data_IF_759564405104
#
_entry.id   IF_759564405104
#
_cell.length_a   1.000
_cell.length_b   1.000
_cell.length_c   1.000
_cell.angle_alpha   90.00
_cell.angle_beta   90.00
_cell.angle_gamma   90.00
#
_symmetry.space_group_name_H-M   'P 1'
#
loop_
_entity.id
_entity.type
_entity.pdbx_description
1 polymer ?
#
# COMPACT_ATOMS: atom_id res chain seq x y z
N UNK A 1 26.57 29.38 3.30
CA UNK A 1 25.53 29.74 3.29
C UNK A 1 24.91 28.74 2.48
N UNK A 2 23.89 28.34 2.51
CA UNK A 2 23.27 28.53 3.77
C UNK A 2 22.78 26.12 4.15
N UNK A 3 22.58 25.85 4.64
CA UNK A 3 21.70 25.57 5.60
C UNK A 3 20.92 24.26 4.91
N UNK A 4 20.85 23.17 4.52
CA UNK A 4 20.09 22.22 4.00
C UNK A 4 20.50 20.77 4.71
N UNK A 5 19.52 20.74 5.96
CA UNK A 5 20.07 19.04 6.28
C UNK A 5 19.44 18.17 5.55
N UNK A 6 20.80 17.52 4.89
CA UNK A 6 20.17 16.42 3.73
C UNK A 6 19.40 15.27 4.45
N UNK A 7 18.36 15.09 4.69
CA UNK A 7 17.37 14.17 5.37
C UNK A 7 17.47 13.13 4.53
N UNK A 8 17.82 11.71 4.67
CA UNK A 8 18.33 10.80 3.78
C UNK A 8 17.14 9.88 4.02
N UNK A 9 15.92 9.24 3.46
CA UNK A 9 14.75 8.38 4.13
C UNK A 9 15.24 7.18 4.28
N UNK A 10 16.63 6.84 4.26
CA UNK A 10 17.56 5.40 4.50
C UNK A 10 18.01 5.45 5.55
N UNK A 11 18.03 6.47 6.58
CA UNK A 11 18.47 7.04 8.01
C UNK A 11 17.63 6.47 9.23
N UNK A 12 15.80 6.29 8.23
CA UNK A 12 14.96 5.46 9.31
C UNK A 12 15.37 4.13 9.30
N UNK A 13 16.44 3.43 10.06
CA UNK A 13 16.55 1.91 10.76
C UNK A 13 15.55 1.69 11.50
N UNK A 14 14.41 1.46 10.96
CA UNK A 14 13.61 0.81 11.85
C UNK A 14 14.34 -0.65 11.60
N UNK A 15 14.33 -1.61 12.93
CA UNK A 15 14.31 -2.86 12.65
C UNK A 15 14.17 -3.72 11.84
N UNK A 16 14.98 -4.52 11.16
CA UNK A 16 15.04 -5.32 9.64
C UNK A 16 13.55 -6.47 9.90
N UNK A 17 13.57 -6.79 11.15
CA UNK A 17 12.54 -7.85 11.64
C UNK A 17 11.04 -7.33 11.64
N UNK A 18 10.87 -5.88 11.71
CA UNK A 18 9.49 -5.59 11.94
C UNK A 18 8.16 -5.08 11.05
N UNK A 19 8.86 -5.02 9.66
CA UNK A 19 7.69 -5.13 8.50
C UNK A 19 7.54 -6.48 7.44
N UNK A 20 8.01 -7.53 7.83
CA UNK A 20 7.21 -8.87 6.85
C UNK A 20 6.11 -9.50 7.61
N UNK A 21 5.14 -8.89 6.69
CA UNK A 21 3.95 -9.50 6.87
C UNK A 21 3.50 -11.09 6.85
N UNK A 22 4.36 -11.95 7.37
CA UNK A 22 4.50 -13.04 7.98
C UNK A 22 3.48 -13.79 8.95
N UNK A 23 2.38 -14.10 9.14
CA UNK A 23 2.44 -14.92 10.40
C UNK A 23 2.47 -16.30 10.22
N UNK A 24 3.39 -16.91 10.89
CA UNK A 24 4.24 -18.17 11.00
C UNK A 24 4.16 -18.31 11.88
N UNK A 25 3.72 -18.93 12.99
CA UNK A 25 3.79 -19.14 14.43
C UNK A 25 4.50 -20.26 14.27
N UNK A 26 5.89 -20.29 14.78
CA UNK A 26 6.71 -21.62 15.59
C UNK A 26 8.51 -21.54 15.73
N UNK A 27 8.79 -21.50 16.16
CA UNK A 27 10.46 -21.89 16.79
C UNK A 27 11.57 -21.28 16.04
N UNK A 28 11.79 -20.09 16.91
CA UNK A 28 12.97 -19.86 16.96
C UNK A 28 13.61 -19.05 18.62
N UNK A 29 13.99 -19.67 19.60
CA UNK A 29 14.28 -19.27 20.75
C UNK A 29 16.16 -20.11 20.83
N UNK A 30 16.51 -20.36 19.54
CA UNK A 30 17.92 -20.91 19.36
C UNK A 30 19.22 -19.84 18.46
N UNK A 31 18.94 -18.95 17.89
CA UNK A 31 19.53 -18.04 17.05
C UNK A 31 20.12 -16.68 17.51
N UNK A 32 20.17 -16.35 18.72
CA UNK A 32 20.17 -14.67 19.07
C UNK A 32 21.31 -14.83 19.57
N UNK A 33 22.54 -15.71 19.30
CA UNK A 33 24.25 -15.25 19.54
C UNK A 33 25.07 -15.57 18.46
N UNK A 34 24.76 -15.27 17.60
CA UNK A 34 25.70 -15.35 16.06
C UNK A 34 25.58 -14.27 15.42
N UNK A 35 24.63 -13.33 15.26
CA UNK A 35 24.74 -12.14 14.66
C UNK A 35 25.11 -10.75 14.74
N UNK A 36 26.10 -10.60 15.82
CA UNK A 36 25.97 -9.43 16.37
C UNK A 36 27.79 -8.85 15.69
N UNK A 37 28.28 -9.86 14.95
CA UNK A 37 29.64 -10.20 14.39
C UNK A 37 29.65 -9.71 12.85
N UNK A 38 27.80 -9.84 12.48
CA UNK A 38 28.13 -9.08 10.99
C UNK A 38 27.83 -7.50 10.57
N UNK A 39 27.05 -6.49 11.48
CA UNK A 39 26.86 -5.23 11.13
C UNK A 39 28.29 -4.36 10.68
N UNK A 40 29.74 -5.09 10.60
CA UNK A 40 30.48 -3.52 10.64
C UNK A 40 31.13 -4.08 9.13
N UNK A 41 30.65 -4.85 8.02
CA UNK A 41 30.92 -5.22 7.08
C UNK A 41 29.80 -4.59 6.14
N UNK A 42 28.86 -4.70 6.60
CA UNK A 42 27.72 -3.97 5.77
C UNK A 42 28.05 -2.34 5.29
N UNK A 43 28.26 -1.57 6.65
CA UNK A 43 28.08 0.22 6.20
C UNK A 43 29.33 0.43 5.42
N UNK A 44 30.34 -0.32 5.48
CA UNK A 44 31.37 -0.18 4.37
C UNK A 44 30.88 -0.84 2.93
N UNK A 45 30.12 -1.62 2.79
CA UNK A 45 29.35 -1.26 1.14
C UNK A 45 28.75 -0.82 1.25
N UNK A 46 27.76 -0.29 2.16
CA UNK A 46 27.07 0.82 2.05
C UNK A 46 27.60 2.00 1.56
N UNK A 47 28.42 2.50 1.88
CA UNK A 47 29.68 3.88 2.02
C UNK A 47 30.57 3.49 0.41
N UNK A 48 30.59 1.87 -0.04
CA UNK A 48 30.98 2.05 -1.31
C UNK A 48 30.05 2.59 -2.29
N UNK A 49 29.12 1.86 -2.58
CA UNK A 49 28.08 2.00 -3.26
C UNK A 49 27.27 3.29 -3.11
N UNK A 50 27.18 4.50 -2.12
CA UNK A 50 26.86 5.34 -2.21
C UNK A 50 28.36 6.51 -2.47
N UNK A 51 29.06 6.09 -2.77
CA UNK A 51 30.38 6.85 -3.65
C UNK A 51 30.05 6.80 -4.80
N UNK A 52 29.82 5.70 -5.06
CA UNK A 52 30.10 4.72 -6.51
C UNK A 52 28.66 6.03 -7.08
N UNK A 53 27.46 5.87 -6.44
CA UNK A 53 26.14 6.85 -7.04
C UNK A 53 26.65 8.18 -6.94
N UNK A 54 27.09 8.39 -5.96
CA UNK A 54 27.80 9.69 -6.00
C UNK A 54 28.62 10.51 -7.52
N UNK A 55 29.28 9.52 -7.21
CA UNK A 55 30.20 9.72 -8.49
C UNK A 55 29.38 9.76 -10.23
N UNK A 56 28.60 8.38 -10.31
CA UNK A 56 27.70 8.57 -11.30
C UNK A 56 27.20 9.96 -11.96
N UNK A 57 26.21 10.18 -10.13
CA UNK A 57 25.54 11.76 -10.53
C UNK A 57 26.25 13.01 -10.97
N UNK A 58 27.51 12.64 -10.33
CA UNK A 58 28.56 13.89 -10.61
C UNK A 58 28.83 14.09 -11.89
N UNK A 59 29.03 12.72 -12.70
CA UNK A 59 29.73 12.63 -14.14
C UNK A 59 28.04 12.98 -14.77
N UNK A 60 26.85 12.51 -15.32
CA UNK A 60 25.80 12.83 -15.18
C UNK A 60 25.59 14.42 -15.17
N UNK A 61 25.51 14.73 -14.23
CA UNK A 61 25.98 16.28 -13.73
C UNK A 61 26.57 17.13 -15.06
N UNK A 62 28.11 16.98 -15.10
CA UNK A 62 28.87 17.60 -15.83
C UNK A 62 28.22 17.27 -17.59
N UNK A 63 27.44 16.52 -17.88
CA UNK A 63 26.92 16.17 -18.86
C UNK A 63 25.36 16.97 -19.55
N UNK A 64 24.33 16.81 -18.47
CA UNK A 64 23.22 17.35 -18.29
C UNK A 64 22.53 17.63 -17.10
N UNK A 65 23.15 18.91 -16.80
CA UNK A 65 23.23 19.35 -14.88
C UNK A 65 22.15 20.15 -14.97
N UNK A 66 21.22 20.35 -15.95
CA UNK A 66 19.82 20.81 -15.86
C UNK A 66 18.81 19.58 -15.40
N UNK A 67 18.98 18.96 -16.80
CA UNK A 67 18.11 17.48 -16.06
C UNK A 67 18.41 16.74 -14.79
N UNK A 68 19.34 16.51 -14.60
CA UNK A 68 19.72 16.03 -13.01
C UNK A 68 19.02 16.97 -11.98
N UNK A 69 19.49 17.85 -12.21
CA UNK A 69 18.66 19.07 -10.94
C UNK A 69 17.00 19.09 -11.29
N UNK A 70 16.71 19.30 -12.00
CA UNK A 70 15.27 19.01 -12.84
C UNK A 70 14.86 17.80 -11.80
N UNK A 71 15.15 16.63 -12.30
CA UNK A 71 15.00 15.16 -11.68
C UNK A 71 15.08 15.36 -10.14
N UNK A 72 15.81 15.53 -9.43
CA UNK A 72 16.41 15.86 -8.12
C UNK A 72 14.89 16.11 -7.17
N UNK A 73 14.68 17.33 -7.86
CA UNK A 73 13.82 18.58 -7.69
C UNK A 73 12.43 17.96 -7.57
N UNK A 74 12.22 17.34 -8.99
CA UNK A 74 11.26 16.44 -9.08
C UNK A 74 10.73 14.76 -7.85
N UNK A 75 11.85 14.33 -7.80
CA UNK A 75 11.79 13.09 -7.29
C UNK A 75 11.97 13.50 -5.59
N UNK A 76 12.56 14.92 -5.17
CA UNK A 76 12.16 15.72 -3.92
C UNK A 76 10.86 15.71 -3.22
N UNK A 77 10.09 16.14 -3.98
CA UNK A 77 9.01 16.45 -3.99
C UNK A 77 7.69 15.23 -4.14
N UNK A 78 7.87 14.52 -5.22
CA UNK A 78 7.41 13.29 -5.27
C UNK A 78 7.68 12.99 -3.85
N UNK A 79 8.16 12.47 -3.31
CA UNK A 79 9.14 11.61 -2.19
C UNK A 79 8.01 12.92 -0.66
N UNK A 80 7.66 14.16 -0.44
CA UNK A 80 7.45 14.66 0.20
C UNK A 80 5.62 14.50 -0.10
N UNK A 81 5.47 14.84 -1.31
CA UNK A 81 3.80 14.31 -1.40
C UNK A 81 3.31 12.80 -1.04
N UNK A 82 3.93 11.97 -1.09
CA UNK A 82 3.37 10.32 -1.00
C UNK A 82 2.93 10.15 0.30
N UNK A 83 3.58 10.93 1.25
CA UNK A 83 2.95 10.16 2.81
C UNK A 83 3.01 11.34 3.25
N UNK A 84 1.61 12.56 3.30
CA UNK A 84 1.48 13.68 4.08
C UNK A 84 1.88 13.61 5.79
N UNK A 85 2.19 14.32 6.28
CA UNK A 85 2.43 14.36 7.97
C UNK A 85 1.13 13.74 8.80
N UNK A 86 0.06 13.70 8.30
CA UNK A 86 -0.82 13.35 9.03
C UNK A 86 -1.11 12.23 8.84
N UNK A 87 -0.89 11.54 7.33
CA UNK A 87 -0.59 10.39 6.84
C UNK A 87 0.49 9.27 7.51
N UNK A 88 1.32 10.32 7.45
CA UNK A 88 3.23 9.57 8.40
C UNK A 88 2.47 9.28 9.95
N UNK A 89 1.65 10.24 10.57
CA UNK A 89 0.91 10.02 11.89
C UNK A 89 0.41 8.64 12.17
N UNK A 90 -0.67 8.98 11.27
CA UNK A 90 -1.69 7.60 11.28
C UNK A 90 -1.19 6.70 10.77
N UNK A 91 -0.43 6.20 9.63
CA UNK A 91 0.19 5.03 9.45
C UNK A 91 1.13 4.53 10.39
N UNK A 92 1.72 5.62 11.00
CA UNK A 92 2.75 4.92 12.37
C UNK A 92 1.88 4.41 13.44
N UNK A 93 1.19 5.09 13.69
CA UNK A 93 0.18 4.88 14.68
C UNK A 93 -1.10 3.42 14.37
N UNK A 94 -1.02 3.48 13.07
CA UNK A 94 -1.58 2.06 12.86
C UNK A 94 -1.08 0.76 13.00
N UNK A 95 1.01 0.77 12.46
CA UNK A 95 1.75 0.08 12.19
C UNK A 95 1.81 -0.44 13.98
N UNK A 96 1.99 0.39 14.50
CA UNK A 96 1.92 0.06 15.71
C UNK A 96 1.48 -0.28 17.01
N UNK A 97 -0.09 -0.20 16.36
CA UNK A 97 -1.38 -0.49 17.20
C UNK A 97 -0.92 -2.01 17.95
N UNK A 98 -0.45 -2.96 17.71
CA UNK A 98 -0.78 -4.20 18.19
C UNK A 98 -0.09 -3.89 19.77
N UNK A 99 1.21 -3.53 19.15
CA UNK A 99 2.31 -3.51 19.67
C UNK A 99 1.66 -2.35 21.21
N UNK A 100 1.20 -1.35 20.95
CA UNK A 100 0.89 -0.45 21.79
C UNK A 100 -0.12 -1.03 22.57
N UNK A 101 -1.03 -1.88 22.15
CA UNK A 101 -2.29 -2.56 22.93
C UNK A 101 -1.71 -3.26 23.88
N UNK A 102 -0.15 -4.19 23.44
CA UNK A 102 0.50 -5.12 24.55
C UNK A 102 0.70 -4.77 25.46
N UNK A 103 1.62 -3.44 25.24
CA UNK A 103 1.94 -2.31 26.09
C UNK A 103 0.96 -2.05 27.47
N UNK A 104 0.08 -1.49 26.73
CA UNK A 104 -1.08 -1.21 27.35
C UNK A 104 -1.21 -2.56 28.78
N UNK A 105 -1.61 -3.50 27.95
CA UNK A 105 -2.29 -4.42 28.62
C UNK A 105 -0.95 -5.02 29.91
N UNK A 106 0.30 -5.29 29.95
CA UNK A 106 1.43 -5.21 30.14
C UNK A 106 1.35 -4.27 31.56
N UNK A 107 1.12 -2.94 31.27
CA UNK A 107 1.25 -1.86 32.25
C UNK A 107 -0.25 -2.35 33.33
N UNK A 108 -1.23 -2.29 32.71
CA UNK A 108 -2.37 -2.89 33.93
C UNK A 108 -2.13 -3.96 34.31
N UNK A 109 -1.47 -4.77 34.20
CA UNK A 109 -1.02 -5.96 34.99
C UNK A 109 0.32 -6.08 35.96
N UNK A 110 1.34 -5.06 35.67
CA UNK A 110 2.18 -4.68 36.47
C UNK A 110 1.84 -3.56 37.48
N UNK A 111 0.81 -2.81 37.16
CA UNK A 111 0.00 -1.96 38.32
C UNK A 111 -0.51 -2.54 39.48
N UNK A 112 -1.64 -3.71 39.10
CA UNK A 112 -2.13 -4.76 39.89
C UNK A 112 -1.38 -5.27 40.80
N UNK A 113 -0.07 -6.25 40.19
CA UNK A 113 0.88 -6.31 41.08
C UNK A 113 1.45 -5.94 42.12
N UNK A 114 1.88 -4.26 41.66
CA UNK A 114 2.54 -3.32 42.31
C UNK A 114 1.29 -2.94 43.78
N UNK A 115 -0.18 -2.96 43.65
CA UNK A 115 -0.91 -2.39 44.42
C UNK A 115 -1.48 -3.79 45.45
N UNK A 116 -1.24 -4.22 44.71
CA UNK A 116 -1.89 -5.97 45.57
C UNK A 116 -0.72 -6.49 46.54
N UNK A 117 0.69 -5.77 46.41
CA UNK A 117 1.67 -6.50 47.87
C UNK A 117 1.46 -5.58 48.94
N UNK A 118 1.29 -6.22 49.97
CA UNK A 118 1.27 -5.56 51.17
C UNK A 118 2.48 -5.43 52.23
N UNK A 119 3.75 -5.27 51.55
CA UNK A 119 4.63 -5.18 52.02
C UNK A 119 5.44 -3.58 51.47
N UNK A 120 4.53 -3.26 50.74
CA UNK A 120 5.25 -1.99 50.26
C UNK A 120 3.91 -0.75 50.66
N UNK A 121 4.83 0.51 51.09
CA UNK A 121 4.40 1.74 51.53
C UNK A 121 3.45 2.36 50.49
N UNK A 122 2.64 3.38 50.55
CA UNK A 122 1.44 4.18 49.38
C UNK A 122 2.90 5.18 48.50
N UNK A 123 3.53 5.81 49.09
CA UNK A 123 4.47 6.15 48.38
C UNK A 123 6.03 5.39 47.93
N UNK A 124 5.85 4.26 48.19
CA UNK A 124 7.14 2.88 47.22
C UNK A 124 6.36 2.59 46.18
N UNK A 125 4.69 2.49 46.32
CA UNK A 125 3.86 1.72 44.96
C UNK A 125 3.90 2.89 44.30
N UNK A 126 3.66 4.08 44.47
CA UNK A 126 3.44 4.80 43.49
C UNK A 126 4.88 5.57 42.81
N UNK A 127 5.80 5.49 43.15
CA UNK A 127 7.36 5.29 42.90
C UNK A 127 7.39 4.27 41.65
N UNK A 128 7.48 3.11 42.42
CA UNK A 128 7.50 1.71 41.23
C UNK A 128 6.34 2.09 40.33
N UNK A 129 5.08 2.47 40.34
CA UNK A 129 4.41 1.98 39.60
C UNK A 129 4.45 3.41 38.37
N UNK A 130 5.22 4.72 38.80
CA UNK A 130 6.07 6.04 37.78
C UNK A 130 7.35 4.86 36.93
N UNK A 131 7.79 4.24 37.70
CA UNK A 131 9.60 3.71 37.08
C UNK A 131 8.73 2.66 36.11
N UNK A 132 8.21 1.84 36.46
CA UNK A 132 7.00 1.04 35.52
C UNK A 132 6.23 1.17 34.15
N UNK A 133 5.89 2.57 34.58
CA UNK A 133 4.98 3.18 33.24
C UNK A 133 6.27 3.67 32.40
N UNK A 134 7.04 4.27 32.85
CA UNK A 134 8.52 5.11 32.31
C UNK A 134 9.14 3.49 31.26
N UNK A 135 9.31 2.81 31.86
CA UNK A 135 10.26 1.62 31.03
C UNK A 135 9.51 0.96 29.87
N UNK A 136 8.09 0.72 30.19
CA UNK A 136 7.20 0.40 29.54
C UNK A 136 7.11 1.10 28.32
N UNK A 137 6.87 2.40 28.56
CA UNK A 137 6.26 3.30 27.75
C UNK A 137 7.10 3.71 26.42
N UNK A 138 8.42 3.92 27.48
CA UNK A 138 9.92 4.01 26.66
C UNK A 138 9.79 4.46 25.17
N UNK A 139 9.57 2.98 24.61
CA UNK A 139 9.64 2.30 22.88
C UNK A 139 8.44 3.19 22.21
N UNK A 140 7.39 3.66 22.93
CA UNK A 140 6.02 4.35 22.51
C UNK A 140 6.48 5.84 22.16
N UNK A 141 6.80 6.30 23.41
CA UNK A 141 7.75 8.09 23.32
C UNK A 141 8.74 8.32 21.85
N UNK A 142 9.66 7.30 22.00
CA UNK A 142 10.69 7.30 21.14
C UNK A 142 10.26 7.37 19.55
N UNK A 143 9.22 6.38 19.53
CA UNK A 143 8.62 6.38 17.89
C UNK A 143 7.92 7.78 17.79
N UNK A 144 6.83 8.34 19.13
CA UNK A 144 5.75 9.52 18.91
C UNK A 144 7.26 11.05 18.85
N UNK A 145 8.32 10.96 19.37
CA UNK A 145 9.26 12.03 19.21
C UNK A 145 10.07 11.81 17.96
N UNK A 146 10.16 10.62 17.50
CA UNK A 146 10.74 10.81 15.87
C UNK A 146 9.94 11.18 14.88
N UNK A 147 8.89 10.71 15.23
CA UNK A 147 7.61 11.62 14.42
C UNK A 147 7.57 12.94 14.72
N UNK A 148 7.51 13.68 15.42
CA UNK A 148 7.63 15.14 16.24
C UNK A 148 9.04 15.57 15.74
N UNK A 149 9.44 15.05 15.76
CA UNK A 149 10.89 15.49 15.03
C UNK A 149 11.27 16.01 13.30
N UNK A 150 10.56 15.04 12.91
CA UNK A 150 10.18 15.05 11.25
C UNK A 150 9.01 15.94 11.11
N UNK A 151 8.33 16.22 11.51
CA UNK A 151 6.89 16.88 11.60
C UNK A 151 7.02 18.29 12.02
N UNK A 152 8.16 18.23 13.12
CA UNK A 152 8.49 19.98 13.50
C UNK A 152 9.71 20.88 12.74
N UNK A 153 10.27 20.34 11.73
CA UNK A 153 10.57 21.05 10.82
C UNK A 153 10.20 22.34 10.57
N UNK A 154 10.82 22.92 9.20
CA UNK A 154 10.56 24.10 8.84
C UNK A 154 9.86 23.77 7.80
N UNK A 155 8.07 24.27 7.56
CA UNK A 155 7.35 23.77 6.69
C UNK A 155 7.46 24.26 5.41
N UNK A 156 7.59 23.50 4.20
CA UNK A 156 7.66 23.72 3.13
C UNK A 156 6.51 24.16 2.20
N UNK A 157 5.44 23.51 3.21
CA UNK A 157 4.94 23.73 2.21
C UNK A 157 3.18 23.99 2.71
N UNK A 158 2.07 24.47 2.03
CA UNK A 158 1.05 25.21 2.50
C UNK A 158 0.28 24.30 3.79
N UNK A 159 0.24 23.01 2.96
CA UNK A 159 -0.48 21.61 3.98
C UNK A 159 0.46 21.53 5.31
N UNK A 160 1.81 21.61 5.26
CA UNK A 160 2.73 21.10 6.39
C UNK A 160 2.59 22.36 7.31
N UNK A 161 2.58 23.62 7.20
CA UNK A 161 2.43 24.93 8.06
C UNK A 161 0.65 24.71 8.42
N UNK A 162 -0.38 24.26 7.74
CA UNK A 162 -1.61 24.10 8.59
C UNK A 162 -1.44 22.79 9.23
N UNK A 163 -0.57 21.91 8.97
CA UNK A 163 -0.54 20.94 10.07
C UNK A 163 -0.18 20.94 11.43
N UNK A 164 1.29 21.97 11.31
CA UNK A 164 1.80 22.30 12.51
C UNK A 164 1.08 23.45 13.43
N UNK A 165 0.35 24.26 12.67
CA UNK A 165 -0.30 25.33 13.41
C UNK A 165 -1.76 24.45 14.13
N UNK A 166 -2.26 23.21 13.41
CA UNK A 166 -3.38 22.79 14.18
C UNK A 166 -2.78 22.02 15.23
N UNK A 167 -1.69 20.89 15.06
CA UNK A 167 -1.32 19.88 15.72
C UNK A 167 -0.45 19.74 16.26
N UNK A 168 0.36 20.73 16.29
CA UNK A 168 1.90 20.70 16.91
C UNK A 168 2.20 21.07 18.49
N UNK A 169 0.85 21.77 19.04
CA UNK A 169 0.81 21.71 20.62
C UNK A 169 -0.21 20.72 21.29
N UNK A 170 -0.93 20.23 20.30
CA UNK A 170 -1.44 18.39 20.91
C UNK A 170 -0.40 17.76 20.55
N UNK A 171 0.22 17.74 19.84
CA UNK A 171 1.76 16.81 19.98
C UNK A 171 2.34 16.87 21.25
N UNK A 172 2.83 18.01 21.31
CA UNK A 172 3.83 18.62 22.37
C UNK A 172 3.01 18.59 23.81
N UNK A 173 1.81 18.15 24.11
CA UNK A 173 0.90 18.24 25.15
C UNK A 173 0.65 16.80 25.62
N UNK A 174 0.52 15.86 24.24
CA UNK A 174 0.51 14.45 24.59
C UNK A 174 1.52 13.91 24.97
N UNK A 175 3.04 14.02 24.11
CA UNK A 175 4.15 14.06 24.49
C UNK A 175 4.67 14.25 26.35
N UNK A 176 4.32 14.92 26.40
CA UNK A 176 4.57 15.52 27.88
C UNK A 176 4.10 14.80 28.99
N UNK A 177 2.72 14.46 28.63
CA UNK A 177 1.48 13.85 29.56
C UNK A 177 1.80 12.47 30.21
N UNK A 178 2.64 11.78 28.27
CA UNK A 178 3.24 10.52 28.09
C UNK A 178 4.33 10.34 29.23
N UNK A 179 5.30 11.22 28.84
CA UNK A 179 6.56 11.48 29.48
C UNK A 179 6.47 11.07 31.20
N UNK A 180 5.21 12.18 31.48
CA UNK A 180 5.40 12.73 32.81
C UNK A 180 3.73 12.41 32.99
N UNK A 181 3.10 11.65 33.52
CA UNK A 181 1.20 11.05 33.93
C UNK A 181 1.71 11.95 34.83
N UNK A 182 -0.01 12.42 35.00
CA UNK A 182 -0.41 12.80 36.63
C UNK A 182 -1.03 12.24 37.58
N UNK A 183 -1.65 10.92 37.10
CA UNK A 183 -1.56 9.37 37.48
C UNK A 183 -1.28 7.93 36.76
N UNK A 184 0.08 8.32 37.54
CA UNK A 184 0.80 6.63 37.05
C UNK A 184 0.07 5.86 37.25
N UNK A 185 -0.98 5.18 38.74
CA UNK A 185 -1.97 4.83 38.73
C UNK A 185 -3.05 4.23 37.68
N UNK A 186 -3.10 5.19 36.50
CA UNK A 186 -4.36 4.77 35.61
C UNK A 186 -4.26 4.71 34.26
N UNK A 187 -3.47 3.54 34.14
CA UNK A 187 -2.80 3.67 32.51
C UNK A 187 -3.71 3.96 31.29
N UNK A 188 -5.19 3.96 31.57
CA UNK A 188 -6.19 4.29 30.84
C UNK A 188 -6.37 5.43 30.31
N UNK A 189 -5.39 6.94 30.97
CA UNK A 189 -5.68 8.40 31.00
C UNK A 189 -4.62 8.39 29.81
N UNK A 190 -3.19 7.87 30.48
CA UNK A 190 -2.42 8.33 29.10
C UNK A 190 -3.10 7.76 27.62
N UNK A 191 -3.42 6.62 27.60
CA UNK A 191 -3.83 5.86 26.45
C UNK A 191 -5.01 6.41 25.63
N UNK A 192 -5.70 6.72 26.36
CA UNK A 192 -6.79 8.09 26.12
C UNK A 192 -6.36 8.85 25.26
N UNK A 193 -5.17 10.23 25.40
CA UNK A 193 -4.86 10.95 24.78
C UNK A 193 -4.46 10.44 23.21
N UNK A 194 -3.45 9.19 23.12
CA UNK A 194 -2.80 8.63 22.20
C UNK A 194 -4.11 7.97 21.60
N UNK A 195 -5.11 7.71 21.92
CA UNK A 195 -6.62 7.46 20.82
C UNK A 195 -6.90 8.37 20.27
N UNK A 196 -7.11 9.45 21.65
CA UNK A 196 -8.08 11.02 20.39
C UNK A 196 -7.18 11.86 19.45
N UNK A 197 -5.60 11.83 19.54
CA UNK A 197 -4.95 11.94 18.77
C UNK A 197 -4.82 11.27 17.61
N UNK A 198 -4.72 10.11 17.34
CA UNK A 198 -5.36 8.78 16.19
C UNK A 198 -6.63 9.27 15.66
N UNK A 199 -7.59 9.70 16.64
CA UNK A 199 -9.21 9.60 15.61
C UNK A 199 -9.16 11.30 15.33
N UNK A 200 -8.33 12.18 15.72
CA UNK A 200 -8.00 13.28 14.82
C UNK A 200 -7.25 13.68 13.61
N UNK A 201 -6.60 12.64 13.44
CA UNK A 201 -6.25 12.03 12.22
C UNK A 201 -6.99 11.75 11.24
N UNK A 202 -7.44 10.40 12.04
CA UNK A 202 -8.27 9.58 11.11
C UNK A 202 -9.71 10.29 10.43
N UNK A 203 -10.66 10.98 11.25
CA UNK A 203 -11.28 11.93 10.54
C UNK A 203 -11.08 12.72 9.21
N UNK A 204 -9.88 12.95 9.44
CA UNK A 204 -9.60 14.11 8.64
C UNK A 204 -9.61 13.25 7.38
N UNK A 205 -8.38 12.50 7.39
CA UNK A 205 -7.97 11.39 6.24
C UNK A 205 -9.25 10.55 5.72
N UNK A 206 -10.71 10.07 6.52
CA UNK A 206 -11.71 9.23 5.93
C UNK A 206 -12.26 10.09 4.67
N UNK A 207 -12.58 11.95 5.45
CA UNK A 207 -13.41 12.46 4.22
C UNK A 207 -12.12 12.84 3.08
N UNK A 208 -10.96 13.15 3.30
CA UNK A 208 -10.21 13.36 1.94
C UNK A 208 -10.18 12.27 0.77
N UNK A 209 -10.67 13.16 -0.23
CA UNK A 209 -10.61 12.16 -1.62
C UNK A 209 -9.76 12.94 -2.58
N UNK A 210 -9.94 14.03 -2.72
CA UNK A 210 -8.99 15.24 -3.86
C UNK A 210 -8.16 16.29 -2.97
N UNK A 211 -6.93 15.86 -3.31
CA UNK A 211 -6.55 17.27 -2.68
C UNK A 211 -5.69 18.06 -3.94
N UNK A 212 -5.39 19.65 -3.07
CA UNK A 212 -4.29 20.59 -4.67
C UNK A 212 -3.73 20.61 -4.35
N UNK A 213 -2.67 20.56 -5.79
CA UNK A 213 -1.15 20.04 -5.74
C UNK A 213 -0.50 21.17 -5.31
N UNK A 214 -0.97 22.73 -5.37
CA UNK A 214 -0.30 23.83 -4.90
C UNK A 214 -0.24 23.58 -3.26
N UNK A 215 -1.43 23.21 -2.32
CA UNK A 215 -1.39 22.92 -1.11
C UNK A 215 -0.65 21.88 -0.54
N UNK A 216 -0.01 20.83 -1.13
CA UNK A 216 0.79 19.90 -1.07
C UNK A 216 2.38 19.56 -1.80
N UNK A 217 2.33 20.64 -2.80
CA UNK A 217 3.64 20.90 -3.12
C UNK A 217 3.75 22.03 -4.53
N UNK A 218 3.70 23.39 -3.79
CA UNK A 218 3.64 24.72 -4.65
C UNK A 218 4.96 24.31 -6.43
N UNK A 219 5.58 23.36 -5.75
CA UNK A 219 6.81 23.43 -6.98
C UNK A 219 6.40 22.22 -7.82
N UNK A 220 5.55 21.55 -7.86
CA UNK A 220 4.99 20.50 -8.30
C UNK A 220 3.75 21.13 -9.20
N UNK A 221 3.27 22.09 -8.84
CA UNK A 221 1.67 22.60 -9.15
C UNK A 221 2.38 23.76 -10.16
N UNK A 222 3.70 24.05 -10.10
CA UNK A 222 4.32 25.44 -10.90
C UNK A 222 5.10 24.65 -12.25
N UNK A 223 5.65 23.57 -12.43
CA UNK A 223 6.71 23.21 -12.95
C UNK A 223 5.70 22.43 -14.56
N UNK A 224 6.45 23.56 -15.27
CA UNK A 224 5.99 23.67 -16.80
C UNK A 224 7.28 23.70 -17.70
N UNK A 225 7.12 22.48 -19.00
CA UNK A 225 7.91 21.99 -19.97
C UNK A 225 9.07 21.91 -19.49
N UNK A 226 8.94 20.77 -18.71
CA UNK A 226 10.77 20.33 -18.19
C UNK A 226 11.40 19.37 -19.29
N UNK A 227 13.07 19.57 -18.66
CA UNK A 227 13.46 18.37 -19.94
C UNK A 227 13.47 17.03 -19.27
N UNK A 228 12.74 16.68 -18.45
CA UNK A 228 12.60 14.87 -17.84
C UNK A 228 11.70 14.44 -18.67
N UNK A 229 12.26 13.30 -18.89
CA UNK A 229 11.44 12.04 -19.19
C UNK A 229 10.38 11.81 -18.80
N UNK A 230 9.68 11.37 -19.68
CA UNK A 230 8.31 10.59 -19.05
C UNK A 230 8.44 9.37 -17.96
N UNK A 231 8.38 9.51 -16.95
CA UNK A 231 8.66 8.30 -16.26
C UNK A 231 8.40 6.62 -16.42
N UNK A 232 9.11 5.66 -16.37
CA UNK A 232 8.49 4.26 -17.02
C UNK A 232 8.49 4.36 -18.49
N UNK A 233 8.58 4.78 -19.02
CA UNK A 233 8.56 4.88 -20.89
C UNK A 233 9.98 4.51 -21.58
N UNK A 234 9.89 3.59 -22.69
CA UNK A 234 11.14 2.96 -23.19
C UNK A 234 11.63 4.20 -23.52
N UNK A 235 12.75 4.14 -23.54
CA UNK A 235 14.48 4.96 -23.92
C UNK A 235 13.88 5.58 -25.44
N UNK A 236 13.33 4.50 -26.30
CA UNK A 236 12.95 5.38 -27.32
C UNK A 236 12.19 6.37 -27.80
N UNK A 237 11.70 6.81 -26.98
CA UNK A 237 10.32 7.96 -26.99
C UNK A 237 11.00 9.26 -26.33
N UNK A 238 10.95 10.21 -26.79
CA UNK A 238 11.53 11.58 -26.43
C UNK A 238 9.94 12.42 -25.93
N UNK A 239 9.01 11.57 -25.36
CA UNK A 239 7.95 12.50 -24.07
C UNK A 239 8.65 12.86 -22.97
N UNK A 240 8.84 14.10 -23.02
CA UNK A 240 8.77 15.11 -21.40
C UNK A 240 7.76 15.35 -20.37
N UNK A 241 7.67 16.02 -19.63
CA UNK A 241 6.88 15.84 -18.32
C UNK A 241 6.75 17.40 -18.96
N UNK A 242 5.66 17.75 -19.71
CA UNK A 242 4.91 19.58 -19.95
C UNK A 242 4.50 20.00 -18.59
N UNK A 243 3.55 19.30 -17.78
CA UNK A 243 3.13 19.76 -16.50
C UNK A 243 2.23 18.29 -15.66
N UNK A 244 2.04 18.95 -14.36
CA UNK A 244 1.67 18.01 -13.66
C UNK A 244 0.27 18.39 -12.95
N UNK A 245 -0.97 17.28 -13.29
CA UNK A 245 -2.04 18.01 -12.90
C UNK A 245 -2.46 18.26 -11.45
N UNK A 246 -3.17 19.74 -11.49
CA UNK A 246 -3.12 20.48 -9.95
C UNK A 246 -4.39 19.69 -9.07
N UNK A 247 -5.03 18.80 -9.55
CA UNK A 247 -5.57 17.82 -8.62
C UNK A 247 -5.50 16.19 -8.67
N UNK A 248 -5.11 15.90 -7.34
CA UNK A 248 -4.64 14.31 -7.09
C UNK A 248 -5.57 13.62 -6.44
N UNK A 249 -5.92 12.46 -6.73
CA UNK A 249 -7.48 12.08 -6.37
C UNK A 249 -6.33 10.90 -5.38
N UNK A 250 -7.47 10.60 -4.48
CA UNK A 250 -6.81 9.97 -3.32
C UNK A 250 -8.18 8.27 -3.26
N UNK A 251 -7.55 7.34 -3.72
CA UNK A 251 -8.55 5.99 -3.86
C UNK A 251 -8.52 5.32 -2.64
N UNK A 252 -10.11 4.78 -2.78
CA UNK A 252 -10.89 4.47 -1.38
C UNK A 252 -10.78 3.22 -0.75
N UNK A 253 -9.07 2.80 -1.33
CA UNK A 253 -8.52 1.62 -0.21
C UNK A 253 -7.74 1.61 1.06
N UNK A 254 -7.73 0.36 1.66
CA UNK A 254 -6.62 0.45 2.62
C UNK A 254 -5.33 1.19 2.89
N UNK A 255 -4.70 1.27 1.53
CA UNK A 255 -3.49 1.96 1.61
C UNK A 255 -3.85 3.50 0.87
N UNK A 256 -4.96 3.94 0.47
CA UNK A 256 -5.24 4.95 -0.08
C UNK A 256 -4.35 5.84 -0.94
N UNK A 257 -3.68 4.88 -1.73
CA UNK A 257 -2.70 5.42 -2.54
C UNK A 257 -3.59 6.77 -3.14
N UNK A 258 -2.66 7.21 -4.10
CA UNK A 258 -3.01 9.13 -4.62
C UNK A 258 -2.16 8.59 -6.02
N UNK A 259 -3.16 9.09 -7.11
CA UNK A 259 -3.55 8.91 -8.58
C UNK A 259 -3.06 10.21 -9.04
N UNK A 260 -1.92 10.29 -9.42
CA UNK A 260 -0.97 11.27 -10.21
C UNK A 260 -1.33 10.79 -11.83
N UNK A 261 -1.19 12.72 -12.23
CA UNK A 261 -1.59 12.58 -13.49
C UNK A 261 -0.62 13.67 -13.86
N UNK A 262 0.19 13.30 -15.29
CA UNK A 262 1.16 13.96 -16.17
C UNK A 262 0.86 14.17 -17.32
N UNK A 263 1.07 15.17 -17.94
CA UNK A 263 1.06 15.84 -19.63
C UNK A 263 2.38 15.39 -20.18
N UNK A 264 2.09 15.07 -21.33
CA UNK A 264 3.37 14.59 -22.04
C UNK A 264 3.59 15.71 -22.81
N UNK A 265 4.66 16.05 -23.54
CA UNK A 265 4.99 16.99 -24.82
C UNK A 265 4.80 16.58 -26.11
N UNK A 266 3.67 15.62 -25.87
CA UNK A 266 3.22 14.96 -26.94
C UNK A 266 1.69 15.18 -27.06
N UNK A 267 0.82 15.69 -26.35
CA UNK A 267 -0.40 16.37 -25.36
C UNK A 267 -1.13 15.01 -24.66
N UNK A 268 -0.71 13.73 -25.08
CA UNK A 268 -1.15 12.40 -24.22
C UNK A 268 -0.99 12.71 -22.64
N UNK A 269 -2.64 12.37 -22.01
CA UNK A 269 -2.08 12.13 -20.11
C UNK A 269 -1.82 10.94 -19.70
N UNK A 270 -0.59 10.95 -18.97
CA UNK A 270 -0.29 9.76 -18.69
C UNK A 270 -0.40 10.04 -16.59
N UNK A 271 -0.61 8.24 -16.63
CA UNK A 271 -1.66 8.87 -14.96
C UNK A 271 -0.71 7.36 -14.54
N UNK A 272 -0.28 7.77 -13.15
CA UNK A 272 0.29 6.92 -12.18
C UNK A 272 -0.25 6.76 -10.76
N UNK A 273 -0.48 5.53 -10.37
CA UNK A 273 -0.73 5.16 -9.09
C UNK A 273 0.40 5.30 -8.20
N UNK A 274 0.07 6.27 -7.02
CA UNK A 274 1.71 6.51 -6.29
C UNK A 274 1.24 5.73 -4.61
N UNK A 275 2.16 4.76 -4.55
CA UNK A 275 2.06 3.84 -3.20
C UNK A 275 2.98 4.57 -2.17
N UNK A 276 2.55 4.80 -1.16
CA UNK A 276 3.57 4.96 0.04
C UNK A 276 3.43 3.82 0.98
N UNK A 277 4.49 3.35 1.84
CA UNK A 277 4.62 2.52 2.43
C UNK A 277 4.55 0.91 2.44
N UNK A 278 4.80 0.98 1.29
CA UNK A 278 4.71 -0.12 0.41
C UNK A 278 6.00 -0.46 -0.71
N UNK A 279 7.07 -1.76 -0.25
CA UNK A 279 8.19 -1.88 -1.19
C UNK A 279 7.56 -2.71 -2.19
N UNK A 280 8.21 -1.86 -3.60
CA UNK A 280 7.59 -1.64 -4.58
C UNK A 280 9.53 -2.89 -5.55
N UNK A 281 9.96 -2.87 -4.83
CA UNK A 281 11.42 -3.52 -6.35
C UNK A 281 10.55 -4.87 -6.24
N UNK A 282 9.93 -5.39 -5.68
CA UNK A 282 9.75 -6.92 -6.39
C UNK A 282 8.92 -6.85 -7.51
N UNK A 283 7.90 -6.18 -7.49
CA UNK A 283 7.25 -5.66 -8.48
C UNK A 283 7.93 -5.58 -9.74
N UNK A 284 8.82 -4.44 -9.52
CA UNK A 284 10.18 -3.65 -10.73
C UNK A 284 10.42 -5.21 -11.35
N UNK A 285 11.13 -5.71 -10.55
CA UNK A 285 11.91 -7.44 -11.05
C UNK A 285 10.65 -8.25 -12.00
N UNK A 286 9.63 -8.11 -11.22
CA UNK A 286 8.69 -9.14 -11.83
C UNK A 286 8.35 -8.61 -13.65
N UNK A 287 7.70 -6.93 -13.46
CA UNK A 287 7.55 -6.66 -14.98
C UNK A 287 8.91 -6.41 -15.80
N UNK A 288 10.19 -6.64 -15.22
CA UNK A 288 11.40 -7.22 -15.64
C UNK A 288 11.39 -8.13 -16.85
N UNK A 289 11.06 -9.27 -15.31
CA UNK A 289 11.03 -10.59 -16.35
C UNK A 289 10.03 -10.69 -17.19
N UNK A 290 8.62 -10.43 -17.03
CA UNK A 290 7.55 -10.23 -18.24
C UNK A 290 7.98 -9.42 -19.33
N UNK A 291 9.13 -8.80 -19.67
CA UNK A 291 9.68 -7.84 -20.25
C UNK A 291 10.58 -8.67 -21.40
N UNK A 292 11.38 -9.69 -20.69
CA UNK A 292 12.28 -10.94 -21.09
C UNK A 292 11.05 -11.70 -22.04
N UNK A 293 10.61 -12.37 -20.61
CA UNK A 293 9.52 -13.69 -21.33
C UNK A 293 8.72 -12.77 -22.71
N UNK A 294 8.35 -11.68 -23.23
CA UNK A 294 7.76 -11.01 -24.14
C UNK A 294 8.65 -10.97 -25.47
N UNK A 295 10.50 -10.43 -24.90
CA UNK A 295 11.08 -10.42 -26.06
C UNK A 295 11.12 -12.33 -26.22
N UNK A 296 11.17 -13.15 -25.89
CA UNK A 296 11.48 -14.41 -25.96
C UNK A 296 10.35 -15.01 -26.82
N UNK A 297 9.45 -14.54 -26.80
CA UNK A 297 8.16 -14.96 -27.32
C UNK A 297 8.13 -14.67 -29.03
N UNK A 298 8.35 -12.88 -28.76
CA UNK A 298 8.50 -12.16 -30.17
C UNK A 298 8.93 -12.75 -31.21
N UNK A 299 10.55 -13.59 -30.50
CA UNK A 299 11.60 -14.09 -31.84
C UNK A 299 10.65 -15.46 -32.09
N UNK A 300 10.12 -15.93 -31.62
CA UNK A 300 9.89 -17.28 -32.08
C UNK A 300 8.24 -16.55 -33.05
N UNK A 301 7.77 -15.28 -33.12
CA UNK A 301 6.33 -14.94 -34.20
C UNK A 301 6.65 -14.32 -35.56
N UNK A 302 8.33 -14.44 -36.05
CA UNK A 302 9.17 -13.73 -36.91
C UNK A 302 8.21 -14.34 -38.30
N UNK A 303 7.49 -15.14 -38.58
CA UNK A 303 7.14 -15.85 -39.82
C UNK A 303 5.41 -15.45 -39.87
N UNK A 304 4.63 -15.24 -38.30
CA UNK A 304 3.23 -15.23 -38.34
C UNK A 304 2.30 -13.86 -38.64
N UNK A 305 3.59 -12.40 -38.35
CA UNK A 305 2.67 -11.63 -38.43
C UNK A 305 2.18 -10.90 -37.59
N UNK A 306 1.28 -11.61 -36.26
CA UNK A 306 0.56 -11.47 -35.82
C UNK A 306 1.50 -11.86 -33.98
N UNK A 307 2.00 -10.88 -32.93
CA UNK A 307 2.48 -11.85 -32.01
C UNK A 307 1.47 -11.76 -31.10
N UNK A 308 0.76 -13.00 -31.04
CA UNK A 308 -0.59 -13.80 -30.51
C UNK A 308 0.29 -13.94 -28.54
N UNK A 309 1.66 -14.39 -28.70
CA UNK A 309 2.29 -14.55 -26.92
C UNK A 309 2.25 -13.77 -26.67
N UNK A 310 1.92 -12.40 -25.65
CA UNK A 310 2.45 -11.51 -24.97
C UNK A 310 1.53 -11.57 -23.45
N UNK A 311 2.32 -11.58 -22.27
CA UNK A 311 2.12 -10.93 -21.16
C UNK A 311 1.99 -9.49 -20.82
N UNK A 312 1.06 -8.91 -20.70
CA UNK A 312 0.70 -7.47 -20.42
C UNK A 312 1.38 -7.07 -19.37
N UNK A 313 2.21 -5.95 -19.47
CA UNK A 313 3.07 -5.53 -18.00
C UNK A 313 2.94 -3.80 -18.25
N UNK A 314 3.73 -3.35 -17.04
CA UNK A 314 3.03 -1.99 -16.82
C UNK A 314 4.60 -1.52 -16.27
N UNK A 315 4.54 -0.34 -15.68
CA UNK A 315 5.85 0.36 -15.46
C UNK A 315 5.86 0.16 -14.12
N UNK A 316 6.73 -0.06 -13.18
CA UNK A 316 6.73 -0.04 -11.82
C UNK A 316 8.31 1.32 -11.50
N UNK A 317 8.28 2.15 -11.05
CA UNK A 317 8.97 3.19 -10.42
C UNK A 317 9.80 3.23 -8.81
N UNK A 318 9.85 2.33 -8.65
CA UNK A 318 10.42 2.59 -6.80
C UNK A 318 11.40 3.61 -6.82
N UNK A 319 10.56 4.94 -5.52
CA UNK A 319 11.34 6.09 -6.13
C UNK A 319 12.30 6.16 -4.29
N UNK A 320 12.41 4.99 -3.68
CA UNK A 320 12.98 4.58 -2.39
C UNK A 320 11.94 2.92 -1.93
N UNK A 321 13.25 2.78 -0.24
CA UNK A 321 12.64 1.59 0.16
C UNK A 321 10.86 0.98 0.40
N UNK A 322 10.18 2.10 0.16
CA UNK A 322 9.05 1.98 0.46
C UNK A 322 7.95 2.59 0.12
N UNK A 323 8.04 3.51 -0.99
CA UNK A 323 7.62 4.23 -2.04
C UNK A 323 7.63 4.06 -3.19
N UNK A 324 6.98 4.30 -4.36
CA UNK A 324 6.76 4.32 -5.86
C UNK A 324 5.54 4.35 -6.79
N UNK A 325 6.14 4.63 -8.01
CA UNK A 325 4.99 4.61 -8.85
C UNK A 325 4.59 3.79 -9.58
N UNK A 326 3.58 3.52 -10.05
CA UNK A 326 3.10 1.92 -10.79
C UNK A 326 1.93 3.10 -11.76
N UNK A 327 2.82 2.75 -13.49
CA UNK A 327 1.41 3.08 -14.39
C UNK A 327 0.14 2.70 -14.52
N UNK A 328 -0.56 3.74 -14.72
CA UNK A 328 -2.01 2.87 -14.95
C UNK A 328 -2.11 2.80 -15.86
N UNK A 329 -3.07 1.15 -16.21
CA UNK A 329 -3.17 0.46 -16.91
C UNK A 329 -4.58 1.31 -17.27
N UNK A 330 -5.18 1.96 -18.49
CA UNK A 330 -6.65 2.65 -18.81
C UNK A 330 -7.01 1.23 -19.81
N UNK A 331 -8.24 1.63 -19.86
CA UNK A 331 -9.47 0.26 -20.72
C UNK A 331 -9.65 -0.77 -20.17
N UNK A 332 -8.70 -1.22 -18.98
CA UNK A 332 -9.37 -2.42 -18.42
C UNK A 332 -10.48 -2.46 -17.36
N UNK A 333 -11.14 -3.33 -17.79
CA UNK A 333 -12.07 -3.79 -15.87
C UNK A 333 -12.27 -4.72 -15.33
N UNK A 334 -11.82 -4.66 -14.05
CA UNK A 334 -12.03 -6.08 -13.40
C UNK A 334 -13.36 -6.62 -13.38
N UNK A 335 -13.02 -8.13 -13.06
CA UNK A 335 -13.62 -9.14 -13.50
C UNK A 335 -14.79 -9.19 -12.84
N UNK A 336 -14.52 -8.99 -11.10
CA UNK A 336 -15.30 -8.50 -10.30
C UNK A 336 -16.41 -7.71 -10.45
N UNK A 337 -16.15 -6.28 -11.30
CA UNK A 337 -17.03 -5.48 -11.56
C UNK A 337 -17.99 -6.42 -12.17
N UNK A 338 -18.17 -7.24 -14.01
CA UNK A 338 -18.80 -7.65 -14.33
C UNK A 338 -19.82 -8.37 -13.36
N UNK A 339 -19.30 -9.24 -12.39
CA UNK A 339 -19.90 -10.10 -11.77
C UNK A 339 -20.79 -9.25 -10.57
N UNK A 340 -20.42 -7.98 -10.36
CA UNK A 340 -21.14 -7.00 -9.17
C UNK A 340 -22.49 -6.26 -10.45
N UNK A 341 -22.21 -5.83 -11.16
CA UNK A 341 -22.83 -5.87 -12.30
C UNK A 341 -24.05 -6.78 -12.38
N UNK A 342 -23.76 -8.12 -12.52
CA UNK A 342 -24.76 -8.54 -12.79
C UNK A 342 -25.97 -8.97 -11.71
N UNK A 343 -25.28 -9.18 -10.12
CA UNK A 343 -25.83 -9.30 -9.23
C UNK A 343 -26.81 -7.92 -9.01
N UNK A 344 -26.51 -6.59 -9.49
CA UNK A 344 -27.34 -5.32 -9.59
C UNK A 344 -28.31 -5.72 -10.35
N UNK A 345 -27.75 -5.95 -11.71
CA UNK A 345 -29.27 -6.40 -12.82
C UNK A 345 -30.43 -7.34 -11.57
N UNK A 346 -29.90 -8.88 -11.57
CA UNK A 346 -30.43 -9.83 -10.87
C UNK A 346 -31.79 -9.01 -9.49
N UNK A 347 -30.80 -8.43 -8.61
CA UNK A 347 -31.57 -7.53 -7.35
C UNK A 347 -32.66 -6.70 -7.81
N UNK A 348 -32.52 -6.18 -9.06
CA UNK A 348 -33.35 -5.26 -9.80
C UNK A 348 -34.69 -5.84 -10.33
N UNK A 349 -34.97 -6.95 -10.75
CA UNK A 349 -35.72 -7.60 -11.38
C UNK A 349 -36.34 -7.97 -10.59
N UNK A 350 -35.65 -8.75 -9.51
CA UNK A 350 -36.53 -9.78 -8.30
C UNK A 350 -37.21 -8.24 -7.54
N UNK A 351 -36.63 -7.01 -7.03
CA UNK A 351 -37.61 -5.89 -6.78
C UNK A 351 -38.33 -5.39 -7.40
N UNK A 352 -39.87 -6.24 -7.55
CA UNK A 352 -40.71 -5.11 -7.31
C UNK A 352 -41.46 -5.08 -5.94
N UNK A 353 -40.70 -5.40 -5.21
CA UNK A 353 -41.13 -4.71 -3.54
C UNK A 353 -39.55 -4.87 -3.08
N UNK A 354 -39.42 -4.08 -2.43
CA UNK A 354 -37.98 -3.61 -1.46
C UNK A 354 -36.56 -3.56 -2.10
N UNK A 355 -36.00 -2.29 -1.33
CA UNK A 355 -34.82 -2.31 -2.27
C UNK A 355 -33.75 -3.08 -1.39
N UNK A 356 -33.43 -4.74 -1.93
CA UNK A 356 -32.68 -5.41 -1.11
C UNK A 356 -31.29 -4.80 -1.18
N UNK A 357 -30.44 -4.51 0.15
CA UNK A 357 -28.75 -4.48 -0.89
C UNK A 357 -28.32 -5.57 -0.92
N UNK A 358 -27.33 -5.05 -2.00
CA UNK A 358 -26.34 -6.45 -2.70
C UNK A 358 -25.68 -7.07 -1.45
N UNK A 359 -25.88 -7.86 -0.93
CA UNK A 359 -24.86 -9.27 -0.19
C UNK A 359 -23.65 -9.02 -0.27
N UNK A 360 -22.66 -8.96 0.42
CA UNK A 360 -21.23 -8.69 0.10
C UNK A 360 -20.74 -10.84 -0.20
N UNK A 361 -19.59 -11.20 -0.93
CA UNK A 361 -19.43 -12.04 -0.95
C UNK A 361 -19.35 -13.36 0.09
N UNK A 362 -18.72 -12.71 1.25
CA UNK A 362 -18.45 -13.49 2.41
C UNK A 362 -20.22 -13.64 2.83
N UNK A 363 -21.06 -12.73 3.41
CA UNK A 363 -22.28 -12.74 3.54
C UNK A 363 -22.93 -14.03 2.64
N UNK A 364 -23.15 -13.95 1.45
CA UNK A 364 -23.17 -14.81 0.24
C UNK A 364 -22.91 -16.80 0.85
N UNK A 365 -21.61 -16.86 0.86
CA UNK A 365 -20.96 -18.21 1.18
C UNK A 365 -21.24 -17.98 2.65
N UNK A 366 -21.40 -17.39 3.93
CA UNK A 366 -21.43 -17.46 4.85
C UNK A 366 -23.16 -18.03 5.57
N UNK A 367 -24.17 -17.08 4.29
CA UNK A 367 -25.66 -17.90 4.54
C UNK A 367 -25.89 -19.07 4.22
N UNK A 368 -24.78 -19.62 2.86
CA UNK A 368 -25.37 -21.06 2.45
C UNK A 368 -24.42 -22.02 3.18
N UNK A 369 -23.31 -21.85 3.75
CA UNK A 369 -22.13 -22.41 4.62
C UNK A 369 -23.01 -23.21 6.06
N UNK A 370 -23.43 -21.71 6.69
CA UNK A 370 -23.94 -22.16 8.41
C UNK A 370 -24.89 -23.07 8.50
N UNK A 371 -26.34 -23.28 7.85
CA UNK A 371 -27.01 -24.02 8.00
C UNK A 371 -26.32 -25.01 7.66
N UNK A 372 -25.64 -25.58 6.66
CA UNK A 372 -25.18 -27.07 6.31
C UNK A 372 -23.93 -27.56 7.25
N UNK A 373 -23.51 -26.57 8.23
CA UNK A 373 -22.54 -27.14 9.25
C UNK A 373 -23.14 -27.01 10.26
N UNK A 374 -24.35 -26.73 10.81
CA UNK A 374 -25.38 -26.89 11.86
C UNK A 374 -25.56 -28.43 11.48
N UNK A 375 -26.06 -28.45 10.33
CA UNK A 375 -26.67 -30.12 9.99
C UNK A 375 -25.99 -31.33 10.13
N UNK A 376 -24.52 -30.86 9.62
CA UNK A 376 -23.52 -31.61 10.29
C UNK A 376 -22.60 -31.89 11.42
N UNK A 377 -23.68 -31.15 12.43
CA UNK A 377 -22.91 -31.21 13.68
C UNK A 377 -21.85 -30.44 14.22
N UNK A 378 -21.26 -29.25 13.61
CA UNK A 378 -20.06 -28.68 13.61
C UNK A 378 -20.41 -27.97 14.53
N UNK A 379 -19.39 -28.07 16.00
CA UNK A 379 -19.79 -27.24 17.14
C UNK A 379 -18.96 -25.55 17.05
N UNK A 380 -17.90 -25.51 16.57
CA UNK A 380 -16.89 -24.52 16.29
C UNK A 380 -17.07 -24.26 14.67
N UNK A 381 -18.00 -23.18 14.31
CA UNK A 381 -17.83 -22.13 13.24
C UNK A 381 -16.80 -21.49 13.21
N UNK A 382 -16.27 -20.73 13.75
CA UNK A 382 -14.85 -20.00 13.45
C UNK A 382 -13.89 -21.06 13.14
N UNK A 383 -13.74 -22.16 13.87
CA UNK A 383 -12.49 -23.10 13.43
C UNK A 383 -12.48 -24.00 11.65
N UNK A 384 -11.78 -23.10 11.02
CA UNK A 384 -12.25 -23.37 9.10
C UNK A 384 -11.52 -24.87 9.27
N UNK A 385 -10.61 -25.48 9.82
CA UNK A 385 -10.12 -26.60 10.05
C UNK A 385 -10.63 -27.92 9.93
N UNK A 386 -11.89 -27.40 10.68
CA UNK A 386 -12.96 -28.58 11.28
C UNK A 386 -14.15 -28.53 9.98
N UNK A 387 -14.24 -27.87 8.89
CA UNK A 387 -15.39 -27.60 7.93
C UNK A 387 -14.93 -28.99 7.30
N UNK A 388 -16.33 -29.60 6.73
CA UNK A 388 -16.44 -30.76 5.89
C UNK A 388 -16.13 -30.26 4.33
N UNK A 389 -15.40 -31.33 3.71
CA UNK A 389 -14.79 -31.22 2.79
C UNK A 389 -16.08 -31.06 1.59
N UNK A 390 -17.12 -31.95 2.21
CA UNK A 390 -18.88 -32.65 1.25
C UNK A 390 -19.27 -31.00 1.45
N UNK A 391 -19.43 -30.35 2.73
CA UNK A 391 -20.42 -29.36 2.58
C UNK A 391 -19.61 -28.01 1.84
N UNK A 392 -18.25 -27.58 1.58
CA UNK A 392 -17.61 -26.98 1.20
C UNK A 392 -17.73 -27.42 -0.44
N UNK A 393 -18.01 -28.18 -1.30
CA UNK A 393 -18.28 -28.75 -2.48
C UNK A 393 -19.53 -28.34 -2.48
N UNK A 394 -20.64 -28.78 -1.79
CA UNK A 394 -21.99 -28.63 -2.08
C UNK A 394 -22.23 -26.95 -2.13
N UNK A 395 -21.45 -26.42 -1.06
CA UNK A 395 -22.02 -24.51 -1.44
C UNK A 395 -21.39 -24.40 -2.48
N UNK A 396 -20.48 -24.33 -2.93
CA UNK A 396 -19.51 -24.15 -4.09
C UNK A 396 -20.96 -24.47 -5.36
N UNK A 397 -20.67 -26.03 -5.40
CA UNK A 397 -21.80 -26.05 -6.59
C UNK A 397 -22.93 -25.44 -6.33
N UNK A 398 -23.57 -24.98 -5.36
CA UNK A 398 -25.20 -24.06 -5.10
C UNK A 398 -24.48 -22.78 -5.74
N UNK A 399 -23.62 -22.34 -5.52
CA UNK A 399 -23.04 -20.89 -6.04
C UNK A 399 -22.70 -20.69 -7.40
N UNK A 400 -22.55 -21.56 -8.42
CA UNK A 400 -22.02 -21.97 -9.48
C UNK A 400 -23.31 -22.13 -9.98
N UNK A 401 -24.39 -22.80 -10.05
CA UNK A 401 -25.51 -22.63 -10.20
C UNK A 401 -26.57 -22.04 -10.43
N UNK A 402 -26.39 -20.91 -9.16
CA UNK A 402 -27.04 -19.47 -9.07
C UNK A 402 -26.24 -18.45 -10.22
N UNK A 403 -25.10 -19.09 -10.66
CA UNK A 403 -24.65 -17.61 -11.53
C UNK A 403 -24.23 -18.09 -13.11
N UNK A 404 -24.44 -17.27 -13.67
CA UNK A 404 -24.58 -17.28 -14.98
C UNK A 404 -22.93 -18.39 -15.63
N UNK A 405 -22.62 -19.06 -16.38
CA UNK A 405 -21.39 -19.52 -16.57
C UNK A 405 -20.61 -18.50 -17.62
N UNK A 406 -21.48 -17.83 -18.34
CA UNK A 406 -21.35 -17.03 -19.54
C UNK A 406 -20.99 -15.33 -19.28
N UNK A 407 -21.40 -14.56 -18.47
CA UNK A 407 -20.95 -13.56 -18.34
C UNK A 407 -19.81 -12.88 -19.04
N UNK A 408 -18.53 -13.46 -18.63
CA UNK A 408 -17.32 -12.66 -19.48
C UNK A 408 -17.75 -13.03 -21.13
N UNK A 409 -18.05 -14.05 -21.59
CA UNK A 409 -18.61 -14.27 -22.75
C UNK A 409 -19.63 -13.41 -23.56
N UNK A 410 -20.51 -12.96 -22.97
CA UNK A 410 -21.58 -12.29 -23.33
C UNK A 410 -20.99 -10.66 -22.93
N UNK A 411 -20.19 -10.47 -22.96
CA UNK A 411 -19.48 -9.32 -22.66
C UNK A 411 -18.76 -9.09 -23.48
N UNK A 412 -17.88 -9.93 -23.73
CA UNK A 412 -16.87 -9.72 -25.34
C UNK A 412 -17.37 -9.76 -26.03
N UNK A 413 -18.69 -10.42 -26.38
CA UNK A 413 -19.60 -10.47 -27.76
C UNK A 413 -20.18 -9.65 -27.91
N UNK A 414 -20.88 -8.51 -26.55
CA UNK A 414 -21.94 -7.66 -26.95
C UNK A 414 -20.32 -6.01 -26.93
N UNK A 415 -19.20 -6.32 -26.53
CA UNK A 415 -18.41 -5.11 -27.46
C UNK A 415 -17.81 -4.99 -29.03
N UNK A 416 -18.12 -6.47 -29.34
CA UNK A 416 -17.54 -7.08 -30.62
C UNK A 416 -18.31 -5.93 -31.87
N UNK A 417 -17.68 -5.44 -32.77
CA UNK A 417 -18.75 -4.52 -33.66
C UNK A 417 -18.75 -5.37 -34.49
N UNK A 418 -18.51 -6.44 -34.96
CA UNK A 418 -19.19 -7.95 -35.64
C UNK A 418 -18.48 -9.04 -35.43
N UNK A 419 -18.68 -10.24 -35.87
CA UNK A 419 -18.57 -11.78 -35.52
C UNK A 419 -16.98 -11.84 -35.92
N UNK A 420 -16.23 -10.91 -36.36
CA UNK A 420 -14.74 -11.23 -37.24
C UNK A 420 -13.78 -10.59 -35.96
N UNK A 421 -14.25 -9.39 -35.81
CA UNK A 421 -14.22 -8.89 -34.35
C UNK A 421 -13.49 -9.97 -33.02
N UNK A 422 -15.09 -10.03 -32.47
CA UNK A 422 -15.44 -10.86 -31.83
C UNK A 422 -14.26 -12.15 -32.15
N UNK A 423 -14.13 -12.70 -32.63
CA UNK A 423 -13.34 -14.31 -32.92
C UNK A 423 -11.86 -13.74 -32.90
N UNK A 424 -11.20 -12.40 -32.98
CA UNK A 424 -9.83 -12.27 -32.71
C UNK A 424 -9.76 -11.51 -31.51
N UNK A 425 -11.16 -11.40 -30.57
CA UNK A 425 -11.10 -10.95 -29.12
C UNK A 425 -11.04 -12.28 -28.44
N UNK A 426 -11.52 -12.76 -28.68
CA UNK A 426 -11.71 -14.23 -28.33
C UNK A 426 -10.72 -15.78 -28.36
N UNK A 427 -9.87 -15.10 -29.33
CA UNK A 427 -8.22 -15.70 -29.53
C UNK A 427 -7.72 -14.96 -28.78
N UNK A 428 -7.40 -13.58 -28.87
CA UNK A 428 -6.36 -12.58 -27.87
C UNK A 428 -7.29 -13.23 -26.33
N UNK A 429 -7.89 -12.97 -26.22
CA UNK A 429 -8.25 -13.30 -24.58
C UNK A 429 -7.84 -14.71 -24.03
N UNK A 430 -7.88 -15.82 -24.90
CA UNK A 430 -7.04 -17.49 -24.62
C UNK A 430 -5.92 -17.28 -24.97
N UNK A 431 -5.12 -17.04 -25.29
CA UNK A 431 -3.92 -16.80 -25.82
C UNK A 431 -3.13 -15.63 -24.61
N UNK A 432 -3.74 -14.67 -24.73
CA UNK A 432 -3.26 -13.73 -23.11
C UNK A 432 -3.11 -14.10 -21.32
N UNK A 433 -4.31 -14.94 -21.27
CA UNK A 433 -4.65 -15.89 -20.35
C UNK A 433 -3.88 -17.43 -20.33
N UNK A 434 -3.31 -17.94 -21.49
CA UNK A 434 -2.85 -19.24 -21.38
C UNK A 434 -1.26 -18.73 -20.91
N UNK A 435 -0.58 -17.63 -21.63
CA UNK A 435 0.67 -16.83 -21.36
C UNK A 435 0.90 -16.30 -19.84
N UNK A 436 -0.17 -16.17 -19.89
CA UNK A 436 -0.05 -15.64 -17.90
C UNK A 436 -0.39 -16.65 -17.09
N UNK A 437 -1.04 -17.76 -17.31
CA UNK A 437 -1.11 -19.03 -16.11
C UNK A 437 0.40 -19.70 -16.44
N UNK A 438 1.10 -19.76 -17.50
CA UNK A 438 1.88 -20.28 -17.18
C UNK A 438 3.10 -19.71 -16.74
N UNK A 439 3.33 -18.15 -16.70
CA UNK A 439 4.03 -17.28 -16.26
C UNK A 439 3.95 -17.33 -14.53
N UNK A 440 2.81 -17.08 -14.37
CA UNK A 440 2.10 -17.13 -13.02
C UNK A 440 2.76 -18.00 -12.18
N UNK A 441 2.17 -19.51 -12.86
CA UNK A 441 2.84 -21.17 -12.49
C UNK A 441 4.54 -20.87 -12.14
N UNK A 442 4.80 -20.64 -13.04
CA UNK A 442 6.91 -20.86 -12.78
C UNK A 442 6.79 -19.53 -12.03
N UNK A 443 6.71 -18.46 -11.82
CA UNK A 443 6.60 -17.61 -11.06
C UNK A 443 6.28 -17.61 -9.41
N UNK A 444 5.26 -18.92 -9.43
CA UNK A 444 4.72 -18.89 -8.05
C UNK A 444 3.46 -17.70 -7.71
N UNK A 445 3.08 -16.61 -8.88
CA UNK A 445 2.11 -15.84 -8.39
C UNK A 445 0.91 -16.25 -7.68
N UNK A 446 0.71 -16.02 -6.37
CA UNK A 446 -0.58 -15.26 -5.73
C UNK A 446 -1.52 -14.73 -5.56
N UNK A 447 -2.67 -14.49 -4.83
CA UNK A 447 -3.58 -13.77 -4.97
C UNK A 447 -4.34 -12.92 -6.35
N UNK A 448 -5.00 -13.97 -7.00
CA UNK A 448 -5.22 -13.85 -8.62
C UNK A 448 -7.22 -13.78 -7.95
N UNK A 449 -8.02 -13.13 -6.91
CA UNK A 449 -8.76 -12.28 -6.89
C UNK A 449 -9.30 -11.53 -8.19
N UNK A 450 -10.48 -11.82 -7.98
CA UNK A 450 -11.55 -11.37 -9.31
C UNK A 450 -11.53 -9.25 -9.18
N UNK A 451 -10.96 -9.05 -8.55
CA UNK A 451 -10.18 -7.26 -8.57
C UNK A 451 -8.77 -6.85 -9.38
N UNK A 452 -8.12 -8.11 -8.96
CA UNK A 452 -6.75 -8.11 -9.35
C UNK A 452 -6.37 -8.88 -10.90
N UNK A 453 -7.59 -9.04 -11.35
CA UNK A 453 -7.69 -9.84 -12.89
C UNK A 453 -8.13 -8.75 -13.52
N UNK A 454 -7.80 -8.31 -14.36
CA UNK A 454 -8.46 -7.19 -15.25
C UNK A 454 -8.39 -7.97 -16.97
N UNK A 455 -9.75 -7.75 -17.65
CA UNK A 455 -9.69 -7.48 -18.74
C UNK A 455 -10.21 -5.91 -19.43
N UNK A 456 -9.11 -5.97 -20.67
CA UNK A 456 -9.73 -5.03 -21.62
C UNK A 456 -10.72 -5.49 -22.64
N UNK A 457 -12.02 -5.42 -22.23
CA UNK A 457 -12.81 -5.22 -23.27
C UNK A 457 -12.92 -5.17 -24.84
N UNK A 458 -12.02 -4.37 -24.92
CA UNK A 458 -11.50 -3.74 -26.63
C UNK A 458 -11.04 -4.96 -27.31
N UNK A 459 -9.79 -5.22 -26.76
CA UNK A 459 -9.32 -6.14 -27.29
C UNK A 459 -9.04 -7.91 -26.81
N UNK A 460 -9.72 -8.24 -25.79
CA UNK A 460 -9.82 -9.27 -24.84
C UNK A 460 -8.96 -10.07 -24.21
N UNK A 461 -7.60 -8.94 -24.02
CA UNK A 461 -6.42 -9.24 -23.03
C UNK A 461 -6.46 -9.26 -21.70
N UNK A 462 -5.69 -9.74 -21.02
CA UNK A 462 -6.04 -10.07 -19.06
C UNK A 462 -4.39 -9.13 -19.54
#
# INVERSE_FOLDING_TARGET
LEGGVKFDFSEISLPKDCLSQNNDINDESELNEIEDTYDSDNDETKNVLQACFKSMVDTLSKQASETITQVQLLVKELRRIILLWDELWLGTLAQHHSEITKRQQQLELEIEKVNENLHLSTEEKISLISEKHRIIIKPIIFILEQLNDITSVEPETPHEKQFQERYSEVIEDVLKKLKNPENPDKPQESWKLLKQLQNQFQQKAHKRTLLKMHDISPVLANIKDTVISMPGQALRTKVHISHVSNHVNILPTKTKPKKLVFHGSDGHTYTYLFKGLEDLHLDERIMQFLSIANTMMAQNTEGTGHNLYRARHYSVIPLGPRSGLISWVGGTTPVFALYKRWQQREAAKNSKNSANAILRPSELFYNKLNPLLQEHGVKNLENRKEWPLAVLKQVLTELMDETPNDLLAKELWCHAVNPGAWWQMVRKYSYSVAVMNIIGYIIGLGDRHLDNVLVDLNSGEV
#
